data_IF_500189471989
#
_entry.id   IF_500189471989
#
_cell.length_a   1.000
_cell.length_b   1.000
_cell.length_c   1.000
_cell.angle_alpha   90.00
_cell.angle_beta   90.00
_cell.angle_gamma   90.00
#
_symmetry.space_group_name_H-M   'P 1'
#
loop_
_entity.id
_entity.type
_entity.pdbx_description
1 polymer ?
#
# COMPACT_ATOMS: atom_id res chain seq x y z
N UNK A 1 -0.93 22.44 -1.59
CA UNK A 1 -1.43 21.46 -1.02
C UNK A 1 -2.17 22.04 0.19
N UNK A 2 -3.15 21.68 0.52
CA UNK A 2 -3.86 21.67 1.89
C UNK A 2 -3.24 21.41 3.25
N UNK A 3 -3.40 22.08 3.81
CA UNK A 3 -2.40 21.75 4.86
C UNK A 3 -2.72 20.29 5.87
N UNK A 4 -1.91 19.31 5.57
CA UNK A 4 -2.26 18.25 6.42
C UNK A 4 -1.90 18.37 7.74
N UNK A 5 -3.05 18.40 8.88
CA UNK A 5 -3.03 18.44 9.63
C UNK A 5 -2.36 17.48 11.25
N UNK A 6 -0.99 17.49 11.01
CA UNK A 6 -0.52 16.60 11.63
C UNK A 6 -0.16 17.02 13.30
N UNK A 7 -0.76 17.68 14.03
CA UNK A 7 -0.94 17.99 15.44
C UNK A 7 -1.52 17.04 16.17
N UNK A 8 -2.30 16.12 15.96
CA UNK A 8 -2.29 14.79 16.92
C UNK A 8 -1.45 14.14 17.15
N UNK A 9 -0.36 14.19 16.55
CA UNK A 9 0.68 13.13 16.76
C UNK A 9 1.95 13.75 17.56
N UNK A 10 1.28 15.10 18.21
CA UNK A 10 2.22 15.38 19.03
C UNK A 10 1.71 15.29 20.73
N UNK A 11 0.62 15.31 20.42
CA UNK A 11 -0.21 14.61 21.64
C UNK A 11 0.06 13.31 21.90
N UNK A 12 0.15 13.01 23.07
CA UNK A 12 -0.05 11.39 24.58
C UNK A 12 -1.32 10.64 23.84
N UNK A 13 -1.32 9.50 23.25
CA UNK A 13 -2.15 8.86 22.48
C UNK A 13 -3.07 8.02 23.84
N UNK A 14 -4.61 8.37 23.91
CA UNK A 14 -5.42 7.62 24.76
C UNK A 14 -6.26 7.01 24.25
N UNK A 15 -6.29 5.55 24.22
CA UNK A 15 -7.16 4.89 23.78
C UNK A 15 -8.81 4.56 24.97
N UNK A 16 -9.71 5.75 25.12
CA UNK A 16 -10.41 5.95 25.33
C UNK A 16 -11.90 5.54 24.85
N UNK A 17 -11.88 5.53 23.41
CA UNK A 17 -12.95 5.37 23.18
C UNK A 17 -13.42 4.04 22.21
N UNK A 18 -14.20 3.31 22.58
CA UNK A 18 -14.43 1.88 21.37
C UNK A 18 -15.46 2.40 20.55
N UNK A 19 -14.79 1.84 18.90
CA UNK A 19 -15.47 1.70 17.86
C UNK A 19 -15.21 0.92 16.91
N UNK A 20 -16.22 0.47 16.60
CA UNK A 20 -16.50 -0.51 15.35
C UNK A 20 -16.54 0.33 13.48
N UNK A 21 -15.30 -0.90 12.96
CA UNK A 21 -14.93 0.17 11.69
C UNK A 21 -16.03 -1.05 10.94
N UNK A 22 -16.69 -0.71 9.54
CA UNK A 22 -17.25 -1.72 9.02
C UNK A 22 -16.34 -1.47 7.38
N UNK A 23 -15.58 -2.33 7.14
CA UNK A 23 -15.35 -2.09 6.08
C UNK A 23 -15.83 -2.92 4.75
N UNK A 24 -16.46 -2.36 4.11
CA UNK A 24 -17.45 -3.44 2.72
C UNK A 24 -16.19 -3.62 1.43
N UNK A 25 -16.33 -4.70 0.89
CA UNK A 25 -15.08 -4.57 0.16
C UNK A 25 -15.82 -4.16 -1.36
N UNK A 26 -15.05 -3.28 -1.91
CA UNK A 26 -16.29 -2.37 -3.65
C UNK A 26 -15.63 -3.64 -4.73
N UNK A 27 -13.74 -4.15 -4.00
CA UNK A 27 -13.23 -4.66 -5.24
C UNK A 27 -12.39 -6.04 -4.20
N UNK A 28 -11.95 -7.44 -5.20
CA UNK A 28 -11.26 -8.65 -4.33
C UNK A 28 -10.16 -7.75 -3.48
N UNK A 29 -9.75 -7.87 -2.40
CA UNK A 29 -8.73 -7.75 -1.31
C UNK A 29 -7.74 -8.55 -1.76
N UNK A 30 -5.96 -8.22 -1.82
CA UNK A 30 -4.68 -9.07 -1.56
C UNK A 30 -4.68 -7.89 0.04
N UNK A 31 -3.93 -8.30 1.15
CA UNK A 31 -4.18 -8.02 2.06
C UNK A 31 -2.68 -9.01 2.71
N UNK A 32 -1.31 -8.48 1.71
CA UNK A 32 -0.50 -9.21 1.75
C UNK A 32 1.02 -8.44 3.29
N UNK A 33 1.01 -9.25 4.04
CA UNK A 33 1.94 -8.98 4.79
C UNK A 33 3.30 -8.27 4.83
N UNK A 34 4.05 -9.16 3.79
CA UNK A 34 5.30 -8.82 3.55
C UNK A 34 5.30 -8.59 1.95
N UNK A 35 6.64 -8.35 1.36
CA UNK A 35 6.99 -8.96 0.14
C UNK A 35 7.88 -10.05 0.04
N UNK A 36 6.74 -11.37 -0.40
CA UNK A 36 8.06 -12.63 -0.59
C UNK A 36 7.82 -12.64 -1.95
N UNK A 37 9.33 -13.27 -2.21
CA UNK A 37 9.74 -13.61 -3.30
C UNK A 37 9.32 -14.03 -4.65
N UNK A 38 8.25 -15.08 -4.80
CA UNK A 38 8.01 -15.39 -5.53
C UNK A 38 6.25 -15.48 -5.30
N UNK A 39 5.90 -15.64 -4.66
CA UNK A 39 3.91 -15.75 -4.07
C UNK A 39 3.59 -14.44 -2.89
N UNK A 40 3.07 -13.77 -3.17
CA UNK A 40 2.30 -13.04 -2.43
C UNK A 40 0.48 -13.49 -2.33
N UNK A 41 1.21 -13.81 -0.86
CA UNK A 41 -0.05 -14.84 -0.14
C UNK A 41 -0.43 -13.75 0.61
N UNK A 42 -2.10 -13.77 0.80
CA UNK A 42 -2.97 -12.75 1.14
C UNK A 42 -3.60 -13.22 2.90
N UNK A 43 -3.10 -12.26 3.68
CA UNK A 43 -4.24 -12.56 5.37
C UNK A 43 -5.16 -12.66 5.05
N UNK A 44 -5.90 -13.38 5.67
CA UNK A 44 -7.58 -13.50 5.72
C UNK A 44 -8.24 -12.14 6.50
N UNK A 45 -7.72 -11.79 7.52
CA UNK A 45 -8.00 -10.57 7.84
C UNK A 45 -6.79 -9.16 8.18
N UNK A 46 -7.38 -8.21 7.90
CA UNK A 46 -6.54 -7.02 8.05
C UNK A 46 -5.40 -7.10 8.90
N UNK A 47 -4.29 -6.67 9.18
CA UNK A 47 -3.45 -6.36 10.20
C UNK A 47 -3.81 -4.84 10.80
N UNK A 48 -2.95 -4.61 11.91
CA UNK A 48 -2.85 -3.03 12.59
C UNK A 48 -2.10 -2.45 11.46
N UNK A 49 -1.26 -2.75 11.12
CA UNK A 49 -0.60 -1.92 10.01
C UNK A 49 -1.24 -1.42 8.45
N UNK A 50 -2.04 -2.42 8.15
CA UNK A 50 -3.08 -2.11 7.10
C UNK A 50 -4.23 -1.41 7.34
N UNK A 51 -4.97 -1.36 8.55
CA UNK A 51 -5.64 -0.17 9.14
C UNK A 51 -5.11 0.87 9.30
N UNK A 52 -3.92 1.10 9.55
CA UNK A 52 -3.36 2.10 9.53
C UNK A 52 -3.64 3.02 8.47
N UNK A 53 -2.94 2.09 7.25
CA UNK A 53 -2.53 2.91 6.32
C UNK A 53 -4.03 3.49 5.53
N UNK A 54 -4.88 2.19 6.02
CA UNK A 54 -6.48 2.57 5.61
C UNK A 54 -6.99 4.27 6.07
N UNK A 55 -6.63 4.35 7.36
CA UNK A 55 -7.21 5.69 7.70
C UNK A 55 -6.23 6.83 7.50
N UNK A 56 -4.47 6.52 7.73
CA UNK A 56 -3.80 7.44 6.94
C UNK A 56 -4.41 7.67 5.12
N UNK A 57 -4.72 6.48 4.47
CA UNK A 57 -5.29 7.20 3.30
C UNK A 57 -6.35 8.07 2.82
N UNK A 58 -7.73 7.79 4.21
CA UNK A 58 -8.83 8.39 4.53
C UNK A 58 -7.76 9.76 4.63
N UNK A 59 -7.59 10.25 5.46
CA UNK A 59 -6.60 12.01 6.00
C UNK A 59 -5.89 12.36 4.68
N UNK A 60 -5.86 11.73 3.47
CA UNK A 60 -4.89 12.11 2.54
C UNK A 60 -3.48 12.20 3.31
N UNK A 61 -2.89 11.59 4.10
CA UNK A 61 -1.66 11.77 4.68
C UNK A 61 -0.58 10.85 3.64
N UNK A 62 -0.55 10.70 2.45
CA UNK A 62 0.26 10.67 1.03
C UNK A 62 1.72 11.52 1.32
N UNK A 63 2.39 11.00 2.43
CA UNK A 63 3.90 11.81 2.98
C UNK A 63 4.97 11.01 2.35
N UNK A 64 5.93 11.11 1.81
CA UNK A 64 7.07 10.24 1.53
C UNK A 64 8.01 9.85 2.39
N UNK A 65 8.73 8.65 2.27
CA UNK A 65 9.51 7.72 3.48
C UNK A 65 10.46 8.78 4.08
N UNK A 66 11.09 9.65 3.59
CA UNK A 66 11.72 10.92 3.86
C UNK A 66 11.44 11.58 4.89
N UNK A 67 10.40 11.63 4.92
CA UNK A 67 9.44 12.86 6.00
C UNK A 67 8.69 12.13 6.89
N UNK A 68 8.29 10.73 6.68
CA UNK A 68 7.72 10.20 7.66
C UNK A 68 8.83 9.67 8.47
N UNK A 69 9.88 9.08 8.07
CA UNK A 69 11.11 9.09 8.64
C UNK A 69 11.43 10.36 9.80
N UNK A 70 11.30 11.64 9.24
CA UNK A 70 11.26 12.80 10.45
C UNK A 70 10.39 12.69 11.02
N UNK A 71 9.12 13.02 11.12
CA UNK A 71 7.97 12.84 11.67
C UNK A 71 7.70 11.57 12.92
N UNK A 72 8.27 10.47 12.39
CA UNK A 72 8.81 9.44 13.70
C UNK A 72 10.01 9.75 14.50
N UNK A 73 10.98 10.46 14.23
CA UNK A 73 11.91 10.54 15.17
C UNK A 73 11.58 11.98 15.71
N UNK A 74 10.36 12.67 15.39
CA UNK A 74 9.79 14.00 16.07
C UNK A 74 9.04 13.87 17.09
N UNK A 75 7.66 12.66 17.06
CA UNK A 75 7.20 11.77 17.74
C UNK A 75 7.88 11.21 18.73
N UNK A 76 9.07 10.76 18.94
CA UNK A 76 9.75 9.73 19.59
C UNK A 76 10.12 11.13 20.47
N UNK A 77 10.58 11.94 20.32
CA UNK A 77 11.25 12.86 21.00
C UNK A 77 10.22 13.53 21.93
N UNK A 78 8.65 13.69 21.52
CA UNK A 78 7.71 14.10 22.22
C UNK A 78 7.30 13.22 23.30
N UNK A 79 7.26 11.88 22.97
CA UNK A 79 7.10 11.26 23.95
C UNK A 79 8.14 10.73 24.35
N UNK A 80 9.33 10.68 24.48
CA UNK A 80 10.47 11.06 25.71
C UNK A 80 10.24 12.06 26.81
N UNK A 81 9.55 13.25 25.93
CA UNK A 81 9.43 14.50 26.80
C UNK A 81 8.37 13.44 27.93
N UNK A 82 7.12 13.44 27.45
CA UNK A 82 5.91 12.82 28.05
C UNK A 82 6.29 11.31 28.94
N UNK A 83 7.75 11.12 28.70
CA UNK A 83 8.16 10.19 29.94
C UNK A 83 7.26 8.41 29.44
N UNK A 84 7.00 8.50 28.16
CA UNK A 84 5.77 6.95 27.52
C UNK A 84 6.63 6.11 27.20
N UNK A 85 6.75 5.23 27.43
CA UNK A 85 7.70 4.01 26.38
C UNK A 85 7.53 4.17 25.11
N UNK A 86 7.46 4.68 24.43
CA UNK A 86 7.69 4.42 22.94
C UNK A 86 8.15 2.97 22.40
N UNK A 87 6.91 2.05 22.33
CA UNK A 87 7.69 0.98 21.76
C UNK A 87 8.21 1.29 20.06
N UNK A 88 9.00 0.52 19.26
CA UNK A 88 9.43 1.29 18.39
C UNK A 88 8.62 0.92 17.12
N UNK A 89 7.85 1.38 16.34
CA UNK A 89 6.75 1.14 15.59
C UNK A 89 8.03 -0.15 14.38
N UNK A 90 6.92 -1.03 13.85
CA UNK A 90 6.97 -2.07 13.26
C UNK A 90 7.67 -1.40 11.90
N UNK A 91 8.99 -0.76 11.81
CA UNK A 91 9.97 -0.93 10.53
C UNK A 91 9.03 -2.17 9.62
N UNK A 92 8.32 -1.78 8.23
CA UNK A 92 8.46 -2.50 7.27
C UNK A 92 9.32 -2.04 6.61
N UNK A 93 9.86 -2.70 5.29
CA UNK A 93 10.49 -1.97 3.62
C UNK A 93 9.84 -1.18 3.46
N UNK A 94 8.70 -0.94 3.47
CA UNK A 94 7.95 -0.28 2.69
C UNK A 94 6.51 1.13 2.79
N UNK A 95 6.66 0.91 4.27
CA UNK A 95 5.96 2.06 4.74
C UNK A 95 5.84 1.88 6.44
N UNK A 96 5.82 3.35 7.41
CA UNK A 96 5.87 3.42 8.55
C UNK A 96 4.75 4.04 8.78
N UNK A 97 3.80 3.65 9.96
CA UNK A 97 2.30 3.58 10.07
C UNK A 97 2.93 5.03 11.59
N UNK A 98 1.82 5.81 11.14
CA UNK A 98 1.98 7.06 11.96
C UNK A 98 0.91 7.21 13.08
N UNK A 99 -0.18 6.71 12.67
CA UNK A 99 -1.56 6.36 13.68
C UNK A 99 -1.35 4.92 14.24
N UNK A 100 0.02 4.38 14.72
CA UNK A 100 0.04 2.97 15.38
C UNK A 100 -0.66 2.92 16.65
N UNK A 101 0.31 4.07 17.38
CA UNK A 101 -0.27 4.36 18.77
C UNK A 101 -1.69 4.65 19.15
N UNK A 102 -2.67 5.18 18.09
CA UNK A 102 -3.63 5.64 18.34
C UNK A 102 -4.98 4.86 18.50
N UNK A 103 -4.64 3.47 18.65
CA UNK A 103 -5.70 2.33 18.17
C UNK A 103 -5.12 1.40 18.97
N UNK A 104 -5.98 0.37 18.86
CA UNK A 104 -5.70 -0.97 19.08
C UNK A 104 -6.83 -1.89 18.54
N UNK A 105 -6.52 -2.92 17.91
CA UNK A 105 -7.50 -4.49 17.29
C UNK A 105 -8.16 -5.23 18.46
N UNK A 106 -8.90 -5.11 18.77
CA UNK A 106 -9.32 -5.61 19.99
C UNK A 106 -10.58 -7.00 19.24
N UNK A 107 -11.61 -7.24 18.30
CA UNK A 107 -11.72 -8.39 17.62
C UNK A 107 -12.12 -7.85 16.31
N UNK A 108 -11.81 -8.74 15.42
CA UNK A 108 -12.15 -8.53 13.29
C UNK A 108 -12.94 -10.18 13.42
N UNK A 109 -14.30 -9.68 13.36
CA UNK A 109 -15.16 -10.30 12.25
C UNK A 109 -15.18 -10.85 10.87
N UNK A 110 -14.42 -11.54 10.27
CA UNK A 110 -14.68 -12.12 8.47
C UNK A 110 -15.82 -12.63 8.00
N UNK A 111 -16.56 -12.56 7.12
CA UNK A 111 -17.32 -12.55 6.61
C UNK A 111 -16.96 -13.95 5.46
N UNK A 112 -17.59 -15.16 5.17
CA UNK A 112 -17.59 -16.08 3.81
C UNK A 112 -16.66 -15.35 2.80
N UNK A 113 -15.74 -15.80 2.41
CA UNK A 113 -14.98 -15.59 1.10
C UNK A 113 -14.74 -16.06 0.26
N UNK A 114 -14.39 -16.13 -1.00
CA UNK A 114 -13.96 -16.51 -2.28
C UNK A 114 -12.23 -16.53 -2.04
N UNK A 115 -11.86 -17.62 -2.46
CA UNK A 115 -10.36 -17.21 -2.72
C UNK A 115 -9.83 -18.05 -4.04
N UNK A 116 -9.36 -17.02 -4.61
CA UNK A 116 -8.48 -17.16 -6.36
C UNK A 116 -7.10 -16.46 -5.96
N UNK A 117 -6.25 -17.05 -7.19
CA UNK A 117 -4.75 -16.70 -7.71
C UNK A 117 -5.11 -15.28 -8.69
N UNK A 118 -4.35 -14.86 -8.96
CA UNK A 118 -4.12 -14.10 -10.14
C UNK A 118 -3.16 -13.32 -10.21
N UNK A 119 -3.07 -12.81 -11.42
CA UNK A 119 -1.70 -12.09 -11.98
C UNK A 119 -1.61 -10.45 -11.14
N UNK A 120 -0.48 -9.97 -10.63
CA UNK A 120 -0.56 -8.64 -10.18
C UNK A 120 -0.42 -7.24 -11.25
N UNK A 121 -1.75 -6.73 -11.57
CA UNK A 121 -1.25 -5.79 -12.48
C UNK A 121 -0.77 -4.23 -11.02
N UNK A 122 0.40 -3.72 -11.65
CA UNK A 122 1.46 -2.85 -11.34
C UNK A 122 1.40 -1.38 -12.07
N UNK A 123 0.92 -0.77 -11.96
CA UNK A 123 0.60 0.61 -11.94
C UNK A 123 2.38 1.18 -11.86
N UNK A 124 2.36 1.79 -12.86
CA UNK A 124 4.18 2.80 -13.15
C UNK A 124 4.43 3.25 -11.67
N UNK A 125 5.72 3.33 -11.76
CA UNK A 125 6.42 4.16 -10.82
C UNK A 125 8.06 3.33 -9.88
N UNK A 126 9.14 2.40 -11.09
CA UNK A 126 10.20 2.28 -11.10
C UNK A 126 11.09 2.94 -11.82
N UNK A 127 11.23 4.16 -12.28
CA UNK A 127 12.76 4.48 -12.86
C UNK A 127 13.65 3.44 -12.80
N UNK A 128 13.64 2.39 -11.75
CA UNK A 128 15.05 1.29 -11.42
C UNK A 128 15.09 0.00 -12.11
N UNK A 129 13.43 -0.46 -12.33
CA UNK A 129 13.61 -1.47 -12.69
C UNK A 129 12.28 -1.80 -13.95
N UNK A 130 12.40 -0.54 -14.62
CA UNK A 130 11.43 -0.36 -15.80
C UNK A 130 11.55 -1.64 -17.15
N UNK A 131 12.65 -2.37 -17.12
CA UNK A 131 12.67 -3.63 -18.06
C UNK A 131 11.65 -4.21 -17.72
N UNK A 132 11.05 -5.19 -16.39
CA UNK A 132 10.38 -5.79 -16.29
C UNK A 132 9.48 -4.76 -16.56
N UNK A 133 8.75 -4.12 -16.69
CA UNK A 133 7.66 -3.81 -17.14
C UNK A 133 7.05 -3.53 -18.49
N UNK A 134 8.38 -3.87 -19.40
CA UNK A 134 8.53 -3.42 -21.01
C UNK A 134 8.22 -5.43 -21.25
N UNK A 135 8.28 -6.27 -20.45
CA UNK A 135 8.20 -7.82 -20.64
C UNK A 135 6.59 -7.88 -19.93
N UNK A 136 6.08 -7.42 -19.21
CA UNK A 136 4.48 -7.54 -18.46
C UNK A 136 3.75 -6.54 -18.92
N UNK A 137 4.28 -5.74 -20.00
CA UNK A 137 3.45 -5.21 -20.89
C UNK A 137 2.30 -5.92 -22.30
N UNK A 138 1.35 -6.61 -21.77
CA UNK A 138 0.43 -6.83 -23.36
C UNK A 138 0.11 -6.04 -23.96
N UNK A 139 -0.06 -4.74 -23.97
CA UNK A 139 -0.62 -4.18 -24.85
C UNK A 139 -0.01 -2.78 -25.49
N UNK A 140 1.69 -3.05 -25.61
CA UNK A 140 2.69 -2.11 -26.39
C UNK A 140 1.79 -1.86 -27.68
N UNK A 141 2.52 -1.01 -28.38
CA UNK A 141 2.42 -0.32 -29.71
C UNK A 141 2.82 -1.59 -30.89
N UNK A 142 1.89 -1.81 -31.30
CA UNK A 142 2.02 -3.16 -32.36
C UNK A 142 3.09 -2.51 -33.10
N UNK A 143 3.08 -1.79 -33.75
CA UNK A 143 4.23 -1.20 -34.87
C UNK A 143 5.68 -1.31 -34.37
N UNK A 144 5.84 -1.50 -32.88
CA UNK A 144 7.23 -0.70 -32.16
C UNK A 144 7.59 -2.58 -31.79
N UNK A 145 6.35 -3.47 -31.83
CA UNK A 145 6.99 -4.80 -31.10
C UNK A 145 8.01 -5.32 -31.75
N UNK A 146 8.20 -5.75 -33.20
CA UNK A 146 9.44 -6.19 -33.72
C UNK A 146 10.89 -5.49 -33.30
N UNK A 147 10.88 -3.90 -33.35
CA UNK A 147 11.51 -3.22 -33.25
C UNK A 147 12.18 -3.44 -32.36
N UNK A 148 11.15 -3.59 -30.89
CA UNK A 148 11.12 -4.10 -29.53
C UNK A 148 12.56 -5.50 -29.40
N UNK A 149 11.52 -6.21 -30.14
CA UNK A 149 11.90 -7.77 -29.65
C UNK A 149 13.50 -7.87 -30.29
N UNK A 150 13.56 -7.30 -31.50
CA UNK A 150 15.17 -7.44 -32.20
C UNK A 150 16.06 -6.26 -31.25
N UNK A 151 15.80 -5.56 -30.53
CA UNK A 151 16.84 -4.53 -29.97
C UNK A 151 17.04 -5.94 -28.17
N UNK A 152 15.61 -6.45 -27.89
CA UNK A 152 15.58 -6.94 -26.70
C UNK A 152 16.65 -8.50 -27.04
N UNK A 153 16.82 -9.40 -28.25
CA UNK A 153 17.07 -10.54 -28.80
C UNK A 153 18.81 -10.13 -28.80
N UNK A 154 19.30 -8.99 -29.23
CA UNK A 154 20.21 -8.48 -29.72
C UNK A 154 21.15 -8.30 -28.29
N UNK A 155 20.50 -7.97 -27.47
CA UNK A 155 21.18 -7.90 -25.90
C UNK A 155 21.28 -8.92 -25.01
N UNK A 156 19.89 -9.74 -24.75
CA UNK A 156 20.46 -11.23 -24.57
C UNK A 156 21.54 -12.07 -25.10
N UNK A 157 21.73 -12.11 -26.19
CA UNK A 157 22.85 -13.03 -27.46
C UNK A 157 23.97 -11.96 -27.06
N UNK A 158 24.19 -10.96 -26.39
CA UNK A 158 25.81 -10.54 -25.60
C UNK A 158 26.17 -11.00 -24.66
N UNK A 159 27.00 -11.99 -24.82
CA UNK A 159 27.57 -12.44 -23.46
C UNK A 159 29.26 -11.82 -23.17
N UNK A 160 29.12 -10.70 -23.32
CA UNK A 160 30.06 -10.11 -23.03
C UNK A 160 29.59 -9.11 -22.26
N UNK A 161 27.92 -9.14 -21.31
CA UNK A 161 27.68 -8.29 -20.63
C UNK A 161 27.03 -9.10 -19.54
N UNK A 162 27.00 -8.47 -18.53
CA UNK A 162 26.92 -9.61 -17.38
C UNK A 162 25.10 -9.53 -17.47
N UNK A 163 24.20 -10.34 -16.67
CA UNK A 163 22.86 -9.43 -16.29
C UNK A 163 22.34 -8.25 -15.51
N UNK A 164 23.11 -8.37 -14.75
CA UNK A 164 22.79 -6.52 -14.35
C UNK A 164 23.14 -5.54 -15.61
N UNK A 165 24.23 -5.60 -16.17
CA UNK A 165 24.68 -4.24 -17.21
C UNK A 165 23.59 -4.53 -18.31
N UNK A 166 22.89 -5.77 -19.13
CA UNK A 166 21.43 -5.91 -19.53
C UNK A 166 20.87 -4.92 -19.11
N UNK A 167 20.29 -5.65 -17.91
CA UNK A 167 18.95 -5.09 -17.18
C UNK A 167 19.14 -3.34 -17.06
N UNK A 168 20.15 -2.70 -16.59
CA UNK A 168 20.42 -1.39 -16.80
C UNK A 168 20.42 -1.03 -18.20
N UNK A 169 20.91 -1.44 -19.20
CA UNK A 169 20.81 -0.93 -21.03
C UNK A 169 19.31 -1.29 -20.90
N UNK A 170 18.14 -2.21 -20.75
CA UNK A 170 17.41 -2.15 -21.39
C UNK A 170 16.37 -1.03 -20.21
N UNK A 171 16.48 -0.75 -19.28
CA UNK A 171 15.98 -0.33 -18.17
C UNK A 171 16.18 1.69 -19.24
N UNK A 172 16.97 1.98 -19.39
CA UNK A 172 17.74 2.93 -20.56
C UNK A 172 17.25 3.35 -21.76
N UNK A 173 16.70 2.29 -22.72
CA UNK A 173 16.08 1.96 -23.43
C UNK A 173 14.43 2.25 -22.94
N UNK A 174 14.15 1.37 -22.42
CA UNK A 174 12.64 1.65 -22.25
C UNK A 174 12.18 2.97 -21.51
N UNK A 175 13.24 3.70 -21.14
CA UNK A 175 13.08 5.00 -20.64
C UNK A 175 12.73 6.17 -22.12
N UNK A 176 13.63 5.71 -22.73
CA UNK A 176 13.67 6.44 -24.29
C UNK A 176 12.45 5.89 -25.07
N UNK A 177 11.76 4.66 -24.94
CA UNK A 177 10.86 4.71 -25.97
C UNK A 177 9.58 4.41 -25.23
N UNK A 178 9.46 5.23 -23.84
CA UNK A 178 8.51 4.89 -22.76
C UNK A 178 6.87 5.22 -23.53
N UNK A 179 6.84 6.00 -24.50
CA UNK A 179 5.63 6.14 -25.13
C UNK A 179 5.27 5.36 -26.05
N UNK A 180 5.84 4.14 -26.04
CA UNK A 180 5.61 3.18 -26.76
C UNK A 180 4.71 1.97 -25.94
N UNK A 181 5.07 1.91 -24.51
CA UNK A 181 4.27 0.99 -23.36
C UNK A 181 2.92 1.93 -22.48
N UNK A 182 2.35 1.33 -22.71
CA UNK A 182 1.25 1.51 -21.50
C UNK A 182 1.83 2.30 -20.43
N UNK A 183 0.98 2.84 -19.08
CA UNK A 183 1.33 2.94 -18.06
C UNK A 183 1.05 2.17 -17.12
N UNK A 184 1.10 1.12 -17.90
CA UNK A 184 0.57 -0.54 -16.38
C UNK A 184 1.50 -1.52 -17.68
N UNK A 185 1.33 -2.18 -16.07
CA UNK A 185 1.73 -4.07 -16.72
C UNK A 185 1.22 -4.76 -15.58
N UNK A 186 1.23 -5.95 -15.81
CA UNK A 186 0.85 -7.40 -15.29
C UNK A 186 2.49 -8.43 -14.95
N UNK A 187 2.74 -8.25 -13.69
CA UNK A 187 3.99 -9.15 -13.62
C UNK A 187 3.38 -10.61 -13.50
N UNK A 188 4.38 -11.36 -14.26
CA UNK A 188 4.11 -12.98 -13.54
C UNK A 188 4.24 -13.42 -12.26
N UNK A 189 4.32 -12.72 -11.12
CA UNK A 189 4.06 -12.65 -9.87
C UNK A 189 2.35 -13.03 -9.67
N UNK A 190 2.49 -14.04 -9.18
CA UNK A 190 0.57 -14.71 -8.77
C UNK A 190 0.50 -13.94 -7.41
N UNK A 191 -0.38 -13.76 -7.19
CA UNK A 191 -1.03 -13.10 -5.66
C UNK A 191 -2.20 -13.89 -5.90
N UNK A 192 -2.64 -13.27 -4.40
CA UNK A 192 -4.00 -14.24 -3.59
C UNK A 192 -5.08 -13.14 -3.32
N UNK A 193 -6.16 -13.39 -3.91
CA UNK A 193 -7.01 -12.78 -3.45
C UNK A 193 -8.44 -12.98 -2.62
N UNK A 194 -9.03 -12.36 -2.14
CA UNK A 194 -10.05 -13.05 -1.03
C UNK A 194 -11.59 -12.02 -1.61
N UNK A 195 -12.17 -12.35 -2.14
CA UNK A 195 -13.68 -11.89 -2.71
C UNK A 195 -14.38 -12.26 -0.89
N UNK A 196 -14.87 -11.14 -0.91
CA UNK A 196 -15.78 -11.18 0.44
C UNK A 196 -17.17 -10.71 0.18
N UNK A 197 -18.11 -11.47 0.72
CA UNK A 197 -19.20 -11.17 -0.11
C UNK A 197 -20.38 -10.07 0.89
N UNK A 198 -19.69 -9.83 2.11
CA UNK A 198 -20.63 -8.89 3.12
C UNK A 198 -19.04 -8.63 3.75
N UNK A 199 -19.29 -6.98 4.49
CA UNK A 199 -18.43 -6.54 5.15
C UNK A 199 -17.43 -6.52 6.16
N UNK A 200 -16.39 -6.75 6.19
CA UNK A 200 -15.32 -6.87 7.46
C UNK A 200 -15.47 -6.09 8.76
N UNK A 201 -15.61 -6.72 9.87
CA UNK A 201 -16.06 -6.29 11.34
C UNK A 201 -15.02 -5.82 11.79
N UNK A 202 -14.53 -4.45 11.95
CA UNK A 202 -13.33 -4.49 13.03
C UNK A 202 -13.94 -3.58 14.24
N UNK A 203 -13.91 -4.53 15.80
CA UNK A 203 -14.05 -3.27 16.84
C UNK A 203 -12.54 -3.14 17.13
N UNK A 204 -12.36 -2.05 17.38
CA UNK A 204 -10.90 -1.28 18.31
C UNK A 204 -11.16 -0.33 18.91
N UNK A 205 -10.52 -0.15 19.69
CA UNK A 205 -10.36 1.12 20.89
C UNK A 205 -9.29 2.00 20.35
N UNK A 206 -9.76 2.79 20.36
CA UNK A 206 -9.10 4.33 19.47
C UNK A 206 -9.04 5.39 20.42
N UNK A 207 -8.41 6.60 19.90
CA UNK A 207 -8.25 7.93 20.50
C UNK A 207 -9.26 9.04 20.05
N UNK A 208 -10.25 9.31 20.96
CA UNK A 208 -11.29 10.07 21.06
C UNK A 208 -10.62 11.29 19.80
N UNK A 209 -9.71 11.81 19.70
CA UNK A 209 -9.36 12.70 18.63
C UNK A 209 -8.87 12.10 17.51
N UNK A 210 -8.35 11.10 17.40
CA UNK A 210 -7.81 10.33 16.34
C UNK A 210 -9.59 9.93 15.35
N UNK A 211 -10.43 9.27 16.40
CA UNK A 211 -11.33 8.92 15.66
C UNK A 211 -12.31 10.25 15.32
N UNK A 212 -12.44 11.42 15.95
CA UNK A 212 -13.32 12.53 15.21
C UNK A 212 -12.40 12.99 14.02
N UNK A 213 -10.97 13.10 13.51
CA UNK A 213 -10.42 13.61 12.82
C UNK A 213 -10.82 12.48 11.50
N UNK A 214 -10.94 11.38 12.05
CA UNK A 214 -11.36 10.29 10.80
C UNK A 214 -12.60 10.15 10.14
N UNK A 215 -13.58 10.38 11.25
CA UNK A 215 -15.36 10.85 10.85
C UNK A 215 -15.43 11.68 10.47
N UNK A 216 -14.63 13.22 10.85
CA UNK A 216 -15.26 14.32 10.15
C UNK A 216 -14.45 14.20 8.29
N UNK A 217 -13.75 13.59 8.06
CA UNK A 217 -13.10 12.58 6.66
C UNK A 217 -14.36 12.22 6.01
N UNK A 218 -14.71 11.35 6.88
CA UNK A 218 -15.93 10.14 6.35
C UNK A 218 -16.64 11.07 5.59
N UNK A 219 -17.47 12.07 6.65
CA UNK A 219 -18.44 12.84 5.73
C UNK A 219 -18.39 13.41 4.75
N UNK A 220 -17.35 13.47 3.87
CA UNK A 220 -16.99 14.00 2.72
C UNK A 220 -16.23 12.68 1.94
N UNK A 221 -16.08 11.68 2.34
CA UNK A 221 -15.13 10.44 1.94
C UNK A 221 -15.23 9.45 2.76
N UNK A 222 -15.69 8.73 2.67
CA UNK A 222 -15.69 6.85 2.57
C UNK A 222 -14.78 6.04 1.63
N UNK A 223 -14.41 6.79 0.89
CA UNK A 223 -13.72 5.34 -0.09
C UNK A 223 -12.18 5.42 0.27
N UNK A 224 -11.57 4.23 0.59
CA UNK A 224 -10.02 4.06 0.91
C UNK A 224 -9.51 2.80 0.33
N UNK A 225 -8.69 2.26 0.25
CA UNK A 225 -7.87 0.99 -0.01
C UNK A 225 -7.40 -0.16 0.85
N UNK A 226 -7.27 -0.68 0.91
CA UNK A 226 -7.14 -1.86 1.72
C UNK A 226 -6.30 -3.12 1.22
N UNK A 227 -4.61 -3.04 1.69
CA UNK A 227 -3.56 -3.75 1.46
C UNK A 227 -3.24 -2.97 0.15
N UNK A 228 -3.44 -3.23 -1.01
CA UNK A 228 -2.67 -2.73 -2.07
C UNK A 228 -4.08 -1.40 -2.89
N UNK A 229 -3.93 -0.62 -3.71
CA UNK A 229 -4.44 0.58 -4.91
C UNK A 229 -5.42 -0.67 -5.38
N UNK A 230 -5.73 -1.61 -5.81
CA UNK A 230 -6.61 -1.96 -6.51
C UNK A 230 -7.36 -2.55 -5.47
N UNK A 231 -7.60 -2.96 -3.88
CA UNK A 231 -8.26 -3.51 -2.90
C UNK A 231 -9.45 -2.02 -2.49
N UNK A 232 -9.62 -1.54 -3.51
CA UNK A 232 -11.02 -0.05 -2.68
C UNK A 232 -12.09 -0.51 -1.64
N UNK A 233 -12.35 -0.30 -0.97
CA UNK A 233 -13.43 -0.43 0.31
C UNK A 233 -13.91 1.09 0.63
N UNK A 234 -15.31 0.48 0.94
CA UNK A 234 -16.17 1.77 1.47
C UNK A 234 -16.16 1.49 3.02
N UNK A 235 -15.98 2.43 3.67
CA UNK A 235 -15.59 2.64 5.48
C UNK A 235 -16.75 3.11 5.89
N UNK A 236 -17.12 2.44 7.23
CA UNK A 236 -17.82 2.96 7.91
C UNK A 236 -17.68 2.92 9.18
N UNK A 237 -17.65 4.11 10.22
CA UNK A 237 -17.23 3.60 11.66
C UNK A 237 -19.03 4.30 12.72
N UNK A 238 -19.05 3.26 13.32
CA UNK A 238 -19.72 3.56 14.27
C UNK A 238 -19.31 3.66 16.09
N UNK A 239 -19.25 4.70 16.43
CA UNK A 239 -18.93 4.73 18.24
C UNK A 239 -19.92 3.41 19.29
N UNK A 240 -19.35 2.92 19.66
CA UNK A 240 -20.09 1.63 20.62
C UNK A 240 -19.84 2.47 22.00
#
# INVERSE_FOLDING_TARGET
MENIDLTILEKEPKLDTRAKVIIEPLAPLSMVSDLPGSFYKSLRSPNKKMLCGLFENLLGWHIDIADRTAIQKDMIKHRKKQKIDYSKPQNGSTYIPLLYEYFDIEMVTIPPAIYYIDLWSRAFSRRSDSHKHASGSRYANADFLSTWRNITEKIDKNKKRSSTQKNTLLDNLFKRYKTHFPLYYSTPTQREFFHFKDSIQVIINIDFSALKLVTRVLEKNNLSFLGNSEGWVNINIEQK
#
